data_IF_976486664292
#
_entry.id   IF_976486664292
#
_cell.length_a   1.000
_cell.length_b   1.000
_cell.length_c   1.000
_cell.angle_alpha   90.00
_cell.angle_beta   90.00
_cell.angle_gamma   90.00
#
_symmetry.space_group_name_H-M   'P 1'
#
loop_
_entity.id
_entity.type
_entity.pdbx_description
1 polymer ?
#
# COMPACT_ATOMS: atom_id res chain seq x y z
N UNK A 1 34.85 -14.02 -30.10
CA UNK A 1 33.36 -12.28 -29.72
C UNK A 1 33.11 -11.55 -29.44
N UNK A 2 32.69 -10.85 -30.50
CA UNK A 2 32.84 -8.99 -30.75
C UNK A 2 31.31 -8.54 -29.50
N UNK A 3 32.17 -8.24 -28.82
CA UNK A 3 31.71 -7.38 -27.59
C UNK A 3 31.06 -5.83 -28.12
N UNK A 4 30.08 -5.61 -28.74
CA UNK A 4 29.52 -4.76 -29.41
C UNK A 4 29.40 -3.30 -28.13
N UNK A 5 30.44 -2.59 -28.11
CA UNK A 5 30.68 -1.59 -27.25
C UNK A 5 29.94 -0.34 -27.66
N UNK A 6 29.00 -0.47 -28.71
CA UNK A 6 28.76 1.19 -28.99
C UNK A 6 27.47 1.88 -28.86
N UNK A 7 26.84 1.47 -27.79
CA UNK A 7 25.86 2.36 -27.49
C UNK A 7 25.71 2.36 -25.59
N UNK A 8 26.58 2.56 -25.05
CA UNK A 8 26.41 3.51 -23.75
C UNK A 8 27.21 4.42 -23.08
N UNK A 9 27.52 5.88 -23.65
CA UNK A 9 28.03 6.83 -23.02
C UNK A 9 27.58 7.51 -21.91
N UNK A 10 26.32 6.89 -21.08
CA UNK A 10 26.39 7.93 -20.08
C UNK A 10 26.66 7.43 -18.40
N UNK A 11 27.62 6.18 -18.70
CA UNK A 11 28.03 5.58 -17.14
C UNK A 11 29.24 5.04 -17.43
N UNK A 12 30.38 5.48 -16.71
CA UNK A 12 31.73 4.78 -16.91
C UNK A 12 31.61 3.65 -16.51
N UNK A 13 32.51 2.52 -17.38
CA UNK A 13 32.75 1.08 -17.14
C UNK A 13 33.24 0.53 -15.69
N UNK A 14 33.76 1.98 -14.88
CA UNK A 14 34.59 1.34 -13.80
C UNK A 14 34.22 2.95 -12.95
N UNK A 15 33.95 2.50 -11.61
CA UNK A 15 33.84 3.76 -10.71
C UNK A 15 34.41 3.13 -9.41
N UNK A 16 35.08 4.01 -9.04
CA UNK A 16 35.50 4.36 -7.49
C UNK A 16 35.34 5.37 -6.89
N UNK A 17 35.28 5.16 -5.52
CA UNK A 17 34.82 6.00 -4.52
C UNK A 17 35.28 5.59 -2.87
N UNK A 18 36.24 6.42 -2.38
CA UNK A 18 36.94 6.61 -1.14
C UNK A 18 35.71 7.41 -0.25
N UNK A 19 35.39 6.69 0.86
CA UNK A 19 34.66 7.39 2.08
C UNK A 19 35.18 7.28 3.70
N UNK A 20 35.26 8.45 4.07
CA UNK A 20 35.76 7.67 5.57
C UNK A 20 34.78 8.09 6.42
N UNK A 21 34.50 7.35 7.34
CA UNK A 21 33.64 7.41 8.30
C UNK A 21 33.79 7.57 9.70
N UNK A 22 33.47 8.43 10.56
CA UNK A 22 33.85 7.99 11.96
C UNK A 22 33.90 6.82 13.10
N UNK A 23 33.16 5.76 12.38
CA UNK A 23 32.75 4.93 13.45
C UNK A 23 33.41 3.56 12.87
N UNK A 24 33.80 3.78 11.55
CA UNK A 24 34.36 2.49 10.56
C UNK A 24 35.69 2.76 9.69
N UNK A 25 36.18 3.96 9.81
CA UNK A 25 37.51 4.51 8.96
C UNK A 25 37.58 4.67 7.83
N UNK A 26 38.11 4.64 7.12
CA UNK A 26 38.57 4.64 5.24
C UNK A 26 37.61 3.59 4.54
N UNK A 27 36.86 3.44 4.36
CA UNK A 27 36.35 2.61 3.07
C UNK A 27 36.52 3.00 1.37
N UNK A 28 37.33 1.88 0.73
CA UNK A 28 36.90 2.12 -0.55
C UNK A 28 36.37 1.04 -1.54
N UNK A 29 35.57 1.51 -2.40
CA UNK A 29 34.86 0.88 -3.12
C UNK A 29 34.64 1.01 -4.81
N UNK A 30 35.18 -0.06 -5.12
CA UNK A 30 35.21 -0.06 -7.15
C UNK A 30 33.71 -0.98 -7.54
N UNK A 31 33.30 -0.37 -8.57
CA UNK A 31 32.38 -0.62 -9.12
C UNK A 31 32.49 -1.15 -10.35
N UNK A 32 32.44 -2.35 -11.07
CA UNK A 32 32.83 -2.60 -12.76
C UNK A 32 31.54 -3.62 -13.23
N UNK A 33 31.67 -3.10 -14.05
CA UNK A 33 30.64 -3.56 -15.37
C UNK A 33 31.22 -4.96 -16.10
N UNK A 34 30.62 -6.13 -15.51
CA UNK A 34 31.02 -7.10 -15.80
C UNK A 34 29.97 -7.66 -17.40
N UNK A 35 29.16 -7.57 -17.61
CA UNK A 35 28.12 -7.66 -18.73
C UNK A 35 27.12 -6.45 -19.14
N UNK A 36 26.88 -6.10 -20.18
CA UNK A 36 25.52 -5.57 -20.87
C UNK A 36 25.43 -6.13 -22.44
N UNK A 37 24.05 -6.12 -22.13
CA UNK A 37 23.31 -6.28 -23.44
C UNK A 37 22.10 -5.55 -23.96
N UNK A 38 21.87 -4.80 -25.14
CA UNK A 38 20.55 -3.93 -24.80
C UNK A 38 20.34 -3.06 -23.37
N UNK A 39 19.20 -3.64 -22.98
CA UNK A 39 18.81 -2.81 -21.44
C UNK A 39 19.19 -3.70 -20.33
N UNK A 40 20.08 -4.50 -20.61
CA UNK A 40 20.62 -5.45 -19.44
C UNK A 40 21.92 -5.13 -19.34
N UNK A 41 22.16 -5.35 -17.65
CA UNK A 41 23.84 -4.86 -17.24
C UNK A 41 23.78 -5.73 -15.66
N UNK A 42 24.78 -6.00 -16.06
CA UNK A 42 25.65 -7.00 -14.61
C UNK A 42 26.70 -6.18 -13.95
N UNK A 43 26.40 -5.49 -13.12
CA UNK A 43 27.41 -4.87 -12.16
C UNK A 43 28.66 -5.87 -11.25
N UNK A 44 29.24 -5.71 -11.20
CA UNK A 44 30.04 -6.12 -9.66
C UNK A 44 30.41 -5.04 -9.04
N UNK A 45 30.89 -4.89 -7.49
CA UNK A 45 31.21 -4.11 -6.48
C UNK A 45 31.81 -4.99 -5.85
N UNK A 46 33.66 -4.13 -5.95
CA UNK A 46 34.57 -4.53 -4.78
C UNK A 46 34.39 -3.56 -3.59
N UNK A 47 34.36 -3.96 -2.47
CA UNK A 47 34.95 -3.11 -0.72
C UNK A 47 35.70 -3.78 -0.17
N UNK A 48 36.26 -2.80 0.57
CA UNK A 48 37.04 -2.76 1.62
C UNK A 48 37.18 -1.79 2.24
N UNK A 49 37.34 -1.96 4.02
CA UNK A 49 37.11 -1.55 4.68
C UNK A 49 38.37 -1.16 5.55
N UNK A 50 38.69 -0.27 5.92
CA UNK A 50 40.01 -0.20 7.03
C UNK A 50 39.85 0.20 8.23
N UNK A 51 39.95 -0.24 9.24
CA UNK A 51 39.79 0.16 10.70
C UNK A 51 41.06 0.57 11.06
N UNK A 52 41.16 1.52 11.93
CA UNK A 52 42.14 2.41 12.26
C UNK A 52 41.85 2.40 13.74
N UNK A 53 42.44 2.08 14.53
CA UNK A 53 42.16 2.81 16.24
C UNK A 53 43.66 2.90 16.92
N UNK A 54 43.83 4.53 17.46
CA UNK A 54 44.71 5.14 17.97
C UNK A 54 46.49 5.12 17.34
N UNK A 55 45.93 5.51 15.40
CA UNK A 55 46.72 5.37 14.06
C UNK A 55 47.22 4.28 14.28
N UNK A 56 46.40 2.85 14.61
CA UNK A 56 47.32 1.74 14.52
C UNK A 56 46.17 0.81 13.56
N UNK A 57 46.36 0.50 12.85
CA UNK A 57 45.61 -0.80 12.16
C UNK A 57 45.09 -1.58 12.59
N UNK A 58 43.52 -1.81 13.07
CA UNK A 58 43.01 -3.14 14.02
C UNK A 58 42.54 -3.87 12.99
N UNK A 59 41.63 -3.83 12.09
CA UNK A 59 40.86 -4.81 11.61
C UNK A 59 40.59 -4.38 10.13
N UNK A 60 40.31 -5.52 9.07
CA UNK A 60 40.07 -4.80 8.02
C UNK A 60 38.68 -6.07 7.64
N UNK A 61 37.91 -5.47 6.53
CA UNK A 61 36.57 -5.79 6.59
C UNK A 61 36.86 -5.48 4.86
N UNK A 62 36.81 -6.77 4.35
CA UNK A 62 36.29 -7.06 2.88
C UNK A 62 34.51 -7.38 2.84
N UNK A 63 34.06 -6.72 1.48
CA UNK A 63 32.63 -6.52 1.08
C UNK A 63 32.52 -6.61 -0.53
N UNK A 64 31.21 -7.30 -0.84
CA UNK A 64 31.57 -6.67 -2.50
C UNK A 64 29.96 -7.38 -2.86
N UNK A 65 29.17 -6.87 -3.71
CA UNK A 65 27.76 -6.96 -4.81
C UNK A 65 27.75 -7.75 -6.07
N UNK A 66 26.71 -7.98 -6.13
CA UNK A 66 26.29 -8.67 -7.50
C UNK A 66 24.63 -7.67 -7.63
N UNK A 67 25.21 -6.84 -8.72
CA UNK A 67 23.51 -5.75 -8.94
C UNK A 67 22.88 -6.22 -10.45
N UNK A 68 22.32 -6.10 -11.16
CA UNK A 68 21.54 -6.90 -12.24
C UNK A 68 20.40 -5.30 -12.49
N UNK A 69 20.59 -4.90 -13.56
CA UNK A 69 19.90 -3.73 -13.86
C UNK A 69 18.72 -4.65 -15.68
N UNK A 70 17.93 -4.14 -15.20
CA UNK A 70 17.32 -4.00 -17.08
C UNK A 70 15.85 -3.26 -16.92
N UNK A 71 16.48 -1.96 -17.66
CA UNK A 71 16.15 -0.68 -17.52
C UNK A 71 15.76 -0.18 -19.05
N UNK A 72 14.95 -1.08 -20.14
CA UNK A 72 14.64 -0.87 -20.88
C UNK A 72 13.88 0.70 -21.44
N UNK A 73 13.93 1.41 -22.76
CA UNK A 73 13.74 2.51 -23.29
C UNK A 73 12.10 3.01 -22.92
N UNK A 74 11.66 1.79 -23.05
CA UNK A 74 10.64 1.74 -23.02
C UNK A 74 9.71 1.91 -21.87
N UNK A 75 10.01 1.81 -20.36
CA UNK A 75 9.86 1.80 -19.41
C UNK A 75 8.44 0.81 -18.58
N UNK A 76 7.72 0.03 -19.56
CA UNK A 76 7.33 -0.89 -19.04
C UNK A 76 7.61 -1.54 -18.00
N UNK A 77 8.89 -2.35 -18.23
CA UNK A 77 9.44 -3.58 -17.47
C UNK A 77 10.52 -2.77 -16.52
N UNK A 78 11.06 -2.84 -15.44
CA UNK A 78 11.90 -2.74 -14.49
C UNK A 78 12.34 -3.83 -13.46
N UNK A 79 13.56 -4.18 -13.89
CA UNK A 79 14.18 -5.35 -12.89
C UNK A 79 15.42 -5.17 -12.34
N UNK A 80 15.40 -4.44 -11.16
CA UNK A 80 16.60 -4.44 -10.07
C UNK A 80 16.87 -5.18 -9.03
N UNK A 81 18.41 -5.90 -9.21
CA UNK A 81 18.83 -6.88 -8.13
C UNK A 81 20.16 -5.87 -7.34
N UNK A 82 20.02 -6.01 -6.14
CA UNK A 82 21.58 -5.42 -5.74
C UNK A 82 21.54 -6.70 -4.61
N UNK A 83 22.68 -7.66 -4.66
CA UNK A 83 22.96 -8.59 -3.57
C UNK A 83 24.34 -8.41 -3.17
N UNK A 84 24.38 -8.00 -2.24
CA UNK A 84 25.71 -7.20 -0.95
C UNK A 84 25.93 -9.00 0.05
N UNK A 85 27.45 -8.76 0.06
CA UNK A 85 27.90 -9.92 1.24
C UNK A 85 29.20 -9.01 1.89
N UNK A 86 29.54 -8.96 3.35
CA UNK A 86 30.70 -8.44 3.67
C UNK A 86 31.23 -8.95 4.84
N UNK A 87 32.09 -9.06 5.43
CA UNK A 87 33.00 -9.15 6.64
C UNK A 87 32.68 -8.35 7.59
N UNK A 88 32.06 -8.45 8.91
CA UNK A 88 31.57 -7.88 9.98
C UNK A 88 33.44 -6.86 10.49
N UNK A 89 32.96 -5.62 10.64
CA UNK A 89 34.58 -5.09 11.14
C UNK A 89 33.83 -4.22 12.72
N UNK A 90 32.31 -4.13 12.57
CA UNK A 90 31.40 -2.89 13.64
C UNK A 90 31.69 -3.84 14.81
N UNK A 91 32.58 -3.17 16.03
CA UNK A 91 32.55 -3.94 17.37
C UNK A 91 31.87 -4.15 18.09
N UNK A 92 30.46 -3.10 17.95
CA UNK A 92 29.04 -3.35 18.84
C UNK A 92 28.33 -4.58 18.67
N UNK A 93 28.44 -5.16 17.20
CA UNK A 93 27.75 -6.34 17.41
C UNK A 93 28.52 -7.81 16.92
N UNK A 94 29.38 -8.38 17.20
CA UNK A 94 30.29 -9.22 17.20
C UNK A 94 29.50 -10.68 16.97
N UNK A 95 28.26 -10.69 17.25
CA UNK A 95 27.44 -12.32 17.11
C UNK A 95 27.90 -12.48 15.50
N UNK A 96 28.14 -11.78 14.60
CA UNK A 96 27.79 -11.71 13.03
C UNK A 96 28.80 -11.94 12.08
N UNK A 97 29.56 -13.00 12.32
CA UNK A 97 30.78 -13.03 11.11
C UNK A 97 30.95 -12.17 9.85
N UNK A 98 29.44 -12.49 9.61
CA UNK A 98 29.45 -11.96 7.78
C UNK A 98 28.27 -11.81 7.56
N UNK A 99 27.72 -10.59 6.91
CA UNK A 99 26.09 -9.58 7.08
C UNK A 99 26.35 -9.76 5.33
N UNK A 100 24.95 -9.66 5.26
CA UNK A 100 24.13 -9.93 3.43
C UNK A 100 23.11 -8.69 3.86
N UNK A 101 22.90 -8.45 2.55
CA UNK A 101 21.16 -7.84 2.30
C UNK A 101 21.00 -8.53 0.48
N UNK A 102 19.95 -9.28 0.59
CA UNK A 102 19.27 -9.16 -0.56
C UNK A 102 18.33 -8.35 -0.88
N UNK A 103 18.16 -7.74 -2.13
CA UNK A 103 17.07 -7.26 -2.32
C UNK A 103 17.01 -6.11 -3.78
N UNK A 104 15.65 -6.42 -3.78
CA UNK A 104 15.07 -6.13 -5.46
C UNK A 104 14.25 -5.08 -5.54
N UNK A 105 13.73 -4.88 -7.00
CA UNK A 105 12.39 -4.56 -7.54
C UNK A 105 12.07 -5.07 -8.78
N UNK A 106 10.81 -5.55 -9.17
CA UNK A 106 10.43 -5.24 -10.18
C UNK A 106 9.19 -5.13 -11.15
N UNK A 107 9.20 -4.11 -11.60
CA UNK A 107 7.58 -3.63 -11.78
C UNK A 107 7.73 -4.18 -13.33
N UNK A 108 6.60 -3.95 -13.61
CA UNK A 108 5.60 -4.49 -15.38
C UNK A 108 4.29 -4.07 -15.41
N UNK A 109 4.51 -3.48 -17.00
CA UNK A 109 3.04 -3.31 -17.14
C UNK A 109 2.39 -4.31 -18.25
N UNK A 110 1.73 -4.45 -18.82
CA UNK A 110 1.16 -5.50 -19.77
C UNK A 110 1.40 -4.24 -21.05
N UNK A 111 1.77 -4.84 -22.65
CA UNK A 111 1.47 -4.28 -23.50
C UNK A 111 -0.07 -3.19 -23.96
N UNK A 112 -1.17 -4.12 -23.57
CA UNK A 112 -2.52 -3.68 -23.38
C UNK A 112 -2.40 -2.29 -22.32
N UNK A 113 -1.72 -2.36 -21.09
CA UNK A 113 -1.81 -1.71 -19.95
C UNK A 113 -2.89 -2.28 -19.23
N UNK A 114 -3.85 -3.18 -18.48
CA UNK A 114 -4.58 -3.89 -18.57
C UNK A 114 -4.21 -4.34 -17.03
N UNK A 115 -2.57 -5.17 -17.28
CA UNK A 115 -2.45 -5.94 -16.35
C UNK A 115 -0.86 -5.03 -15.25
N UNK A 116 -0.78 -5.14 -14.54
CA UNK A 116 0.17 -4.12 -13.51
C UNK A 116 0.78 -5.15 -12.67
N UNK A 117 2.27 -5.56 -12.56
CA UNK A 117 2.96 -6.25 -11.75
C UNK A 117 3.84 -5.36 -10.55
N UNK A 118 3.89 -5.02 -9.30
CA UNK A 118 5.01 -4.63 -8.58
C UNK A 118 5.35 -5.89 -7.92
N UNK A 119 6.86 -5.92 -7.30
CA UNK A 119 7.77 -7.11 -6.29
C UNK A 119 8.40 -6.04 -5.97
N UNK A 120 8.66 -6.35 -4.72
CA UNK A 120 10.12 -5.99 -4.34
C UNK A 120 10.38 -6.75 -3.24
N UNK A 121 11.44 -6.93 -2.53
CA UNK A 121 12.53 -8.00 -1.66
C UNK A 121 13.16 -7.01 -0.82
N UNK A 122 13.58 -7.90 -0.20
CA UNK A 122 14.51 -6.75 1.04
C UNK A 122 15.07 -7.75 2.36
N UNK A 123 15.83 -8.75 2.09
CA UNK A 123 16.15 -9.58 3.13
C UNK A 123 17.53 -9.09 3.58
N UNK A 124 17.57 -8.78 5.03
CA UNK A 124 18.45 -8.59 5.50
C UNK A 124 19.31 -9.50 6.65
N UNK A 125 20.98 -10.05 7.15
CA UNK A 125 21.56 -10.36 8.00
C UNK A 125 21.12 -10.09 9.18
N UNK A 126 20.87 -8.44 10.07
CA UNK A 126 20.27 -8.17 10.80
C UNK A 126 19.85 -6.79 10.87
N UNK A 127 19.14 -6.06 12.14
CA UNK A 127 18.26 -4.68 11.92
C UNK A 127 18.96 -3.91 11.57
N UNK A 128 20.37 -3.67 12.13
CA UNK A 128 21.79 -2.79 11.52
C UNK A 128 21.86 -2.69 10.16
N UNK A 129 21.81 -3.71 9.39
CA UNK A 129 22.32 -3.83 7.96
C UNK A 129 22.18 -2.72 7.38
N UNK A 130 21.02 -1.89 7.10
CA UNK A 130 21.11 -0.70 6.30
C UNK A 130 21.23 0.73 7.23
N UNK A 131 21.87 0.39 8.17
CA UNK A 131 22.71 1.85 9.06
C UNK A 131 24.49 1.34 8.81
N UNK A 132 24.59 0.50 8.95
CA UNK A 132 25.85 0.52 9.25
C UNK A 132 26.99 0.08 7.94
N UNK A 133 25.32 -0.33 6.79
CA UNK A 133 26.52 -0.53 5.48
C UNK A 133 25.79 0.74 4.44
N UNK A 134 25.40 1.37 4.93
CA UNK A 134 24.88 2.84 3.77
C UNK A 134 25.76 3.02 2.64
N UNK A 135 25.44 2.78 1.66
CA UNK A 135 25.62 3.16 0.42
C UNK A 135 24.52 3.86 -0.38
N UNK A 136 24.89 5.23 -0.49
CA UNK A 136 24.05 5.82 -1.50
C UNK A 136 23.58 5.02 -2.80
N UNK A 137 24.52 4.62 -3.53
CA UNK A 137 24.72 4.46 -4.67
C UNK A 137 23.93 3.18 -4.81
N UNK A 138 23.92 2.39 -3.60
CA UNK A 138 23.54 1.04 -3.35
C UNK A 138 22.48 0.29 -2.92
N UNK A 139 21.52 1.71 -2.28
CA UNK A 139 20.14 1.18 -1.76
C UNK A 139 19.12 1.16 -3.20
N UNK A 140 18.46 0.38 -3.28
CA UNK A 140 17.15 0.66 -3.93
C UNK A 140 15.89 1.24 -2.97
N UNK A 141 15.06 1.70 -3.67
CA UNK A 141 14.31 2.38 -2.72
C UNK A 141 13.22 1.50 -2.72
N UNK A 142 12.92 0.26 -2.20
CA UNK A 142 12.52 -0.65 -1.91
C UNK A 142 11.12 -0.36 -0.79
N UNK A 143 10.98 0.49 -0.11
CA UNK A 143 10.72 0.99 1.26
C UNK A 143 11.12 -0.30 2.11
N UNK A 144 12.06 -0.90 2.06
CA UNK A 144 12.08 -2.31 3.41
C UNK A 144 11.40 -3.27 3.29
N UNK A 145 10.18 -2.99 2.14
CA UNK A 145 8.98 -4.58 2.34
C UNK A 145 9.43 -5.53 1.40
N UNK A 146 8.52 -6.65 1.84
CA UNK A 146 9.20 -8.03 0.82
C UNK A 146 7.68 -7.96 0.43
N UNK A 147 7.11 -7.40 -0.99
CA UNK A 147 6.06 -7.42 -1.31
C UNK A 147 5.68 -8.12 -2.99
N UNK A 148 4.26 -8.31 -3.01
CA UNK A 148 3.59 -8.84 -4.48
C UNK A 148 2.38 -8.22 -4.60
N UNK A 149 2.44 -7.34 -5.60
CA UNK A 149 0.85 -6.83 -6.01
C UNK A 149 0.81 -7.25 -7.61
N UNK A 150 -0.18 -8.13 -8.11
CA UNK A 150 -0.66 -8.12 -8.88
C UNK A 150 -1.80 -7.52 -9.33
N UNK A 151 -1.74 -6.85 -10.43
CA UNK A 151 -3.62 -6.04 -10.47
C UNK A 151 -3.98 -6.02 -12.10
N UNK A 152 -5.11 -6.66 -11.86
CA UNK A 152 -5.52 -6.19 -13.51
C UNK A 152 -7.22 -6.06 -13.52
N UNK A 153 -7.69 -4.97 -14.96
CA UNK A 153 -8.17 -4.18 -14.82
C UNK A 153 -8.78 -4.82 -15.95
N UNK A 154 -10.01 -4.76 -16.29
CA UNK A 154 -11.06 -5.58 -17.67
C UNK A 154 -12.18 -4.11 -17.61
N UNK A 155 -12.82 -3.90 -18.30
CA UNK A 155 -14.30 -3.22 -18.61
C UNK A 155 -15.35 -3.45 -17.44
N UNK A 156 -15.33 -4.54 -16.85
CA UNK A 156 -16.22 -5.07 -16.11
C UNK A 156 -15.74 -5.65 -14.71
N UNK A 157 -14.69 -5.68 -14.65
CA UNK A 157 -13.83 -6.42 -13.51
C UNK A 157 -12.34 -5.55 -12.96
N UNK A 158 -12.53 -5.41 -11.81
CA UNK A 158 -10.84 -5.15 -11.11
C UNK A 158 -10.69 -6.14 -10.42
N UNK A 159 -9.32 -7.22 -10.24
CA UNK A 159 -9.28 -8.22 -9.62
C UNK A 159 -7.62 -7.55 -9.47
N UNK A 160 -6.89 -7.89 -7.58
CA UNK A 160 -5.72 -7.65 -7.56
C UNK A 160 -5.28 -9.25 -6.73
N UNK A 161 -3.79 -9.79 -6.81
CA UNK A 161 -3.70 -10.38 -5.72
C UNK A 161 -2.13 -10.09 -4.98
N UNK A 162 -2.08 -9.64 -3.78
CA UNK A 162 -1.09 -8.78 -3.35
C UNK A 162 -0.88 -10.03 -1.55
N UNK A 163 0.50 -9.98 -1.76
CA UNK A 163 1.20 -10.84 -0.77
C UNK A 163 2.51 -10.17 -0.46
N UNK A 164 2.69 -10.39 0.87
CA UNK A 164 3.84 -9.83 2.29
C UNK A 164 4.24 -10.69 2.42
N UNK A 165 5.01 -11.66 2.66
CA UNK A 165 5.76 -12.26 3.99
C UNK A 165 6.56 -12.08 4.80
N UNK A 166 6.70 -11.46 5.82
CA UNK A 166 8.01 -11.64 6.78
C UNK A 166 9.20 -12.21 6.29
N UNK A 167 10.23 -11.43 5.69
CA UNK A 167 11.45 -12.68 5.44
C UNK A 167 12.54 -12.18 6.79
N UNK A 168 12.24 -11.18 7.12
CA UNK A 168 13.05 -10.67 8.36
C UNK A 168 12.55 -10.76 9.83
N UNK A 169 13.62 -11.42 10.87
CA UNK A 169 12.91 -12.17 11.75
C UNK A 169 12.63 -11.10 13.17
N UNK A 170 13.60 -9.84 12.79
CA UNK A 170 12.94 -8.70 13.85
C UNK A 170 12.23 -7.52 13.30
N UNK A 171 11.26 -7.97 12.41
CA UNK A 171 10.41 -7.38 11.97
C UNK A 171 8.90 -7.91 12.60
N UNK A 172 7.74 -6.85 12.79
CA UNK A 172 6.48 -7.38 13.40
C UNK A 172 5.41 -6.94 11.96
N UNK A 173 5.20 -8.03 11.39
CA UNK A 173 4.43 -8.08 10.42
C UNK A 173 3.39 -8.41 10.22
N UNK A 174 2.16 -8.03 9.98
CA UNK A 174 1.29 -8.38 9.22
C UNK A 174 1.22 -8.89 7.85
N UNK A 175 1.43 -10.02 8.02
CA UNK A 175 1.48 -10.70 6.47
C UNK A 175 -0.04 -11.57 6.00
N UNK A 176 0.42 -10.88 4.58
CA UNK A 176 -0.65 -11.59 3.36
C UNK A 176 -0.32 -12.23 2.66
N UNK A 177 -0.59 -13.70 2.77
CA UNK A 177 -0.04 -14.81 2.53
C UNK A 177 -1.02 -15.84 1.59
N UNK A 178 -1.45 -15.59 0.34
CA UNK A 178 -1.50 -14.79 -0.41
C UNK A 178 -2.63 -13.90 0.13
N UNK A 179 -3.21 -12.69 -0.12
CA UNK A 179 -4.88 -11.77 -0.87
C UNK A 179 -4.93 -11.67 -1.47
N UNK A 180 -5.99 -12.41 -1.85
CA UNK A 180 -6.84 -12.00 -3.55
C UNK A 180 -8.22 -11.42 -3.08
N UNK A 181 -8.02 -10.03 -4.34
CA UNK A 181 -9.44 -8.89 -3.93
C UNK A 181 -10.25 -9.23 -5.74
N UNK A 182 -11.50 -9.10 -5.91
CA UNK A 182 -12.11 -8.87 -6.56
C UNK A 182 -13.07 -8.12 -6.31
N UNK A 183 -13.08 -7.25 -7.43
CA UNK A 183 -14.74 -6.03 -7.32
C UNK A 183 -14.93 -6.26 -9.08
N UNK A 184 -16.57 -6.38 -8.82
CA UNK A 184 -17.00 -6.01 -10.04
C UNK A 184 -18.13 -4.53 -10.10
N UNK A 185 -16.97 -3.88 -11.25
CA UNK A 185 -17.79 -2.75 -11.31
C UNK A 185 -19.16 -2.41 -11.29
N UNK A 186 -19.61 -1.27 -10.75
CA UNK A 186 -21.02 -0.74 -10.51
C UNK A 186 -22.03 -1.53 -12.08
N UNK A 187 -22.55 -2.16 -11.82
CA UNK A 187 -23.67 -2.93 -12.87
C UNK A 187 -25.02 -2.45 -12.76
N UNK A 188 -25.73 -1.69 -13.68
CA UNK A 188 -26.87 -0.80 -13.56
C UNK A 188 -28.18 -2.36 -14.20
N UNK A 189 -28.67 -2.80 -13.96
CA UNK A 189 -29.59 -3.87 -14.07
C UNK A 189 -30.78 -3.15 -14.69
N UNK A 190 -30.92 -3.26 -16.20
CA UNK A 190 -31.92 -2.90 -17.50
C UNK A 190 -33.16 -2.72 -17.12
N UNK A 191 -33.66 -1.60 -17.44
CA UNK A 191 -35.45 -1.61 -16.63
C UNK A 191 -35.70 -1.32 -15.25
N UNK A 192 -35.01 -2.17 -14.43
CA UNK A 192 -35.42 -1.85 -12.85
C UNK A 192 -34.55 -0.76 -12.23
N UNK A 193 -33.69 -0.05 -13.15
CA UNK A 193 -32.92 1.44 -12.42
C UNK A 193 -31.73 0.91 -10.78
N UNK A 194 -31.81 -0.32 -10.96
CA UNK A 194 -30.76 -0.69 -9.63
C UNK A 194 -29.17 -0.95 -10.25
N UNK A 195 -28.82 -0.09 -9.23
CA UNK A 195 -27.58 -0.33 -9.19
C UNK A 195 -26.73 -1.04 -8.24
N UNK A 196 -25.79 -2.15 -8.61
CA UNK A 196 -25.44 -3.15 -8.07
C UNK A 196 -23.62 -2.96 -7.79
N UNK A 197 -22.69 -3.35 -6.41
CA UNK A 197 -21.84 -2.93 -5.88
C UNK A 197 -21.19 -3.83 -4.90
N UNK A 198 -20.29 -4.62 -6.09
CA UNK A 198 -19.89 -5.64 -5.04
C UNK A 198 -18.23 -6.03 -4.79
N UNK A 199 -17.64 -6.62 -3.85
CA UNK A 199 -16.73 -6.92 -3.97
C UNK A 199 -16.08 -8.64 -3.29
N UNK A 200 -15.13 -9.32 -3.34
CA UNK A 200 -14.66 -10.33 -2.67
C UNK A 200 -13.27 -9.95 -2.26
N UNK A 201 -13.02 -10.51 -1.18
CA UNK A 201 -11.59 -10.26 0.08
C UNK A 201 -11.66 -11.54 0.62
N UNK A 202 -10.33 -12.37 -0.29
CA UNK A 202 -9.69 -13.17 0.46
C UNK A 202 -8.24 -13.42 0.69
N UNK A 203 -8.07 -14.18 2.06
CA UNK A 203 -6.99 -13.90 2.39
C UNK A 203 -6.36 -15.14 3.22
N UNK A 204 -5.48 -15.15 3.23
CA UNK A 204 -4.36 -16.00 4.50
C UNK A 204 -3.78 -14.64 5.16
N UNK A 205 -4.38 -14.32 6.74
CA UNK A 205 -3.34 -13.46 7.20
C UNK A 205 -2.91 -13.90 8.65
N UNK A 206 -1.43 -13.49 8.52
CA UNK A 206 -0.52 -14.22 9.56
C UNK A 206 -0.13 -12.77 10.24
N UNK A 207 -0.19 -12.47 11.45
CA UNK A 207 0.36 -11.98 12.66
C UNK A 207 1.72 -11.99 12.90
N UNK A 208 2.47 -11.63 12.35
CA UNK A 208 4.08 -12.41 13.61
C UNK A 208 4.74 -11.16 13.90
N UNK A 209 4.88 -11.36 15.44
CA UNK A 209 6.01 -10.87 16.24
C UNK A 209 7.28 -10.81 16.17
N UNK A 210 8.05 -9.69 15.80
CA UNK A 210 9.58 -9.33 16.29
C UNK A 210 9.99 -10.36 17.01
N UNK A 211 11.54 -11.16 16.99
CA UNK A 211 11.68 -12.25 17.92
C UNK A 211 12.33 -11.40 18.91
N UNK A 212 13.01 -10.20 18.94
CA UNK A 212 13.26 -8.95 20.20
C UNK A 212 12.25 -8.69 20.92
N UNK A 213 10.77 -9.02 20.92
CA UNK A 213 9.57 -8.51 22.06
C UNK A 213 9.11 -9.74 22.46
N UNK A 214 8.66 -9.31 23.98
CA UNK A 214 8.52 -10.22 24.79
C UNK A 214 7.82 -11.42 24.41
N UNK A 215 8.45 -12.61 24.29
CA UNK A 215 7.88 -14.04 24.47
C UNK A 215 6.22 -14.16 24.93
N UNK A 216 5.42 -13.30 25.69
CA UNK A 216 4.19 -13.20 25.95
C UNK A 216 3.57 -13.17 24.93
N UNK A 217 3.73 -12.26 23.96
CA UNK A 217 3.40 -11.72 22.71
C UNK A 217 3.06 -13.27 21.77
N UNK A 218 1.95 -13.59 21.66
CA UNK A 218 1.30 -14.48 20.48
C UNK A 218 0.81 -14.12 19.35
N UNK A 219 1.50 -14.67 18.25
CA UNK A 219 1.59 -14.78 16.83
C UNK A 219 0.28 -15.05 16.46
N UNK A 220 -0.73 -14.67 15.42
CA UNK A 220 -1.96 -14.89 15.03
C UNK A 220 -2.28 -15.16 13.70
N UNK A 221 -2.98 -16.01 13.21
CA UNK A 221 -3.52 -16.72 11.92
C UNK A 221 -4.92 -16.67 11.99
N UNK A 222 -5.15 -16.55 10.59
CA UNK A 222 -6.55 -17.01 10.26
C UNK A 222 -6.75 -16.37 8.36
N UNK A 223 -7.23 -17.80 7.94
CA UNK A 223 -7.84 -17.70 6.79
C UNK A 223 -9.24 -16.90 6.58
N UNK A 224 -8.70 -15.97 6.00
CA UNK A 224 -10.17 -14.52 6.22
C UNK A 224 -10.93 -14.48 4.73
N UNK A 225 -12.39 -14.60 4.69
CA UNK A 225 -12.83 -14.45 3.68
C UNK A 225 -13.81 -13.24 3.82
N UNK A 226 -14.25 -12.23 2.88
CA UNK A 226 -15.04 -10.98 3.03
C UNK A 226 -15.66 -11.18 1.65
N UNK A 227 -16.85 -10.56 2.02
CA UNK A 227 -17.67 -10.30 0.42
C UNK A 227 -18.71 -8.73 0.92
N UNK A 228 -18.77 -8.04 0.24
CA UNK A 228 -19.56 -6.66 0.82
C UNK A 228 -20.40 -6.26 -0.60
N UNK A 229 -21.71 -6.60 -0.88
CA UNK A 229 -23.13 -6.39 -1.98
C UNK A 229 -23.56 -4.92 -1.45
N UNK A 230 -23.63 -3.98 -1.78
CA UNK A 230 -24.78 -3.06 -2.13
C UNK A 230 -25.59 -3.03 -3.09
N UNK A 231 -26.58 -2.85 -2.84
CA UNK A 231 -27.97 -2.77 -3.84
C UNK A 231 -28.42 -1.22 -3.66
N UNK A 232 -28.42 -0.58 -4.77
CA UNK A 232 -28.99 1.24 -4.38
C UNK A 232 -30.07 1.68 -5.67
N UNK A 233 -30.67 2.32 -5.53
CA UNK A 233 -31.95 2.72 -6.26
C UNK A 233 -31.92 4.24 -6.44
N UNK A 234 -31.87 4.95 -7.57
CA UNK A 234 -32.22 6.30 -7.60
C UNK A 234 -32.98 6.79 -7.86
N UNK A 235 -33.73 7.79 -7.17
CA UNK A 235 -35.06 8.29 -7.73
C UNK A 235 -34.64 9.77 -7.52
N UNK A 236 -34.88 10.06 -8.95
CA UNK A 236 -34.66 11.76 -9.74
C UNK A 236 -36.33 12.45 -9.92
N UNK A 237 -36.20 13.74 -9.38
CA UNK A 237 -37.40 14.73 -9.61
C UNK A 237 -36.88 15.46 -9.75
N UNK A 238 -37.57 16.71 -10.34
CA UNK A 238 -37.18 18.07 -10.73
C UNK A 238 -36.94 18.47 -9.64
N UNK A 239 -36.81 18.63 -8.46
CA UNK A 239 -36.65 19.03 -6.92
C UNK A 239 -35.89 18.43 -6.55
N UNK A 240 -35.88 17.19 -6.28
CA UNK A 240 -34.66 16.42 -5.32
C UNK A 240 -34.26 15.03 -6.23
N UNK A 241 -33.03 14.77 -5.75
CA UNK A 241 -32.98 13.15 -5.85
C UNK A 241 -32.32 12.33 -4.27
N UNK A 242 -33.43 11.25 -4.11
CA UNK A 242 -33.03 10.44 -3.49
C UNK A 242 -32.89 8.93 -3.79
N UNK A 243 -31.66 8.45 -2.92
CA UNK A 243 -30.71 7.34 -3.46
C UNK A 243 -30.88 6.79 -2.29
N UNK A 244 -32.27 5.60 -2.09
CA UNK A 244 -31.74 4.80 -1.08
C UNK A 244 -30.55 3.65 -1.43
N UNK A 245 -30.39 2.85 -0.98
CA UNK A 245 -29.28 1.82 -0.36
C UNK A 245 -29.72 0.33 0.58
N UNK A 246 -29.33 -0.74 0.14
CA UNK A 246 -29.61 -1.76 1.15
C UNK A 246 -28.05 -2.48 0.61
N UNK A 247 -27.62 -3.62 1.77
CA UNK A 247 -26.52 -4.33 1.60
C UNK A 247 -26.25 -4.92 2.79
N UNK A 248 -25.19 -5.76 2.76
CA UNK A 248 -24.59 -7.04 3.48
C UNK A 248 -22.98 -6.93 3.39
N UNK A 249 -22.55 -7.13 4.70
CA UNK A 249 -21.07 -7.49 4.84
C UNK A 249 -20.85 -8.77 5.27
N UNK A 250 -20.24 -9.83 4.71
CA UNK A 250 -20.01 -11.00 5.66
C UNK A 250 -18.55 -11.06 5.78
N UNK A 251 -18.02 -11.73 6.57
CA UNK A 251 -16.60 -11.84 7.22
C UNK A 251 -16.76 -13.29 7.56
N UNK A 252 -15.74 -14.14 7.19
CA UNK A 252 -15.34 -15.35 7.48
C UNK A 252 -14.26 -15.32 8.70
N UNK A 253 -14.15 -16.12 9.29
CA UNK A 253 -12.42 -16.65 10.28
C UNK A 253 -13.03 -17.73 10.17
N UNK A 254 -11.06 -18.79 9.72
CA UNK A 254 -11.33 -20.14 9.91
C UNK A 254 -11.18 -20.34 11.49
N UNK A 255 -10.14 -19.44 11.67
CA UNK A 255 -9.69 -19.48 13.77
C UNK A 255 -9.58 -18.05 14.21
N UNK A 256 -10.05 -18.36 15.69
CA UNK A 256 -10.01 -17.31 16.39
C UNK A 256 -9.33 -17.25 17.90
N UNK A 257 -9.48 -16.42 18.68
CA UNK A 257 -8.46 -16.43 19.60
C UNK A 257 -9.22 -17.97 20.40
N UNK A 258 -10.56 -18.02 20.27
CA UNK A 258 -10.94 -19.22 21.33
C UNK A 258 -10.25 -20.44 20.34
N UNK A 259 -9.45 -20.63 18.93
CA UNK A 259 -9.65 -21.61 18.19
C UNK A 259 -10.29 -22.27 17.63
N UNK A 260 -12.05 -21.29 17.36
CA UNK A 260 -13.08 -21.66 16.53
C UNK A 260 -13.07 -21.13 15.47
N UNK A 261 -13.88 -21.43 14.11
CA UNK A 261 -14.28 -20.85 13.43
C UNK A 261 -15.27 -19.58 13.66
N UNK A 262 -15.80 -18.21 12.88
CA UNK A 262 -16.51 -16.80 13.08
C UNK A 262 -16.61 -16.45 12.35
N UNK A 263 -18.09 -16.17 12.22
CA UNK A 263 -18.83 -15.48 11.08
C UNK A 263 -19.73 -13.89 11.66
N UNK A 264 -19.10 -13.46 10.74
CA UNK A 264 -19.41 -11.76 11.24
C UNK A 264 -20.96 -11.30 9.85
N UNK A 265 -21.50 -11.43 10.19
CA UNK A 265 -22.65 -10.62 9.42
C UNK A 265 -22.97 -9.64 9.60
N UNK A 266 -23.88 -8.79 8.74
CA UNK A 266 -24.22 -7.20 8.98
C UNK A 266 -24.83 -6.89 8.10
N UNK A 267 -26.16 -6.05 8.16
CA UNK A 267 -26.72 -5.50 7.47
C UNK A 267 -26.52 -4.36 7.60
N UNK A 268 -26.66 -3.47 5.64
CA UNK A 268 -25.86 -2.11 5.64
C UNK A 268 -27.10 -1.52 5.06
N UNK A 269 -27.95 -0.31 5.49
CA UNK A 269 -29.08 0.39 4.75
C UNK A 269 -28.59 2.12 4.85
N UNK A 270 -29.56 2.51 4.28
CA UNK A 270 -29.41 4.01 4.09
C UNK A 270 -29.86 4.79 2.82
N UNK A 271 -29.17 6.38 2.90
CA UNK A 271 -30.38 6.79 1.66
C UNK A 271 -29.32 8.41 1.94
N UNK A 272 -29.56 9.13 0.24
CA UNK A 272 -28.77 9.90 0.46
C UNK A 272 -30.08 10.92 -0.28
N UNK A 273 -30.28 12.11 0.39
CA UNK A 273 -31.19 13.07 -0.53
C UNK A 273 -30.51 14.66 -0.63
N UNK A 274 -30.21 14.84 -2.16
CA UNK A 274 -29.84 16.34 -2.44
C UNK A 274 -30.74 16.84 -3.37
N UNK A 275 -30.58 18.06 -3.43
CA UNK A 275 -31.13 18.77 -4.45
C UNK A 275 -30.25 19.85 -4.68
N UNK A 276 -30.34 20.38 -6.07
CA UNK A 276 -29.45 21.48 -6.53
C UNK A 276 -30.50 23.01 -6.84
N UNK A 277 -29.97 23.81 -6.28
CA UNK A 277 -30.32 25.12 -6.86
C UNK A 277 -28.99 25.38 -7.62
N UNK A 278 -29.34 26.61 -8.73
CA UNK A 278 -28.62 27.19 -9.40
C UNK A 278 -28.65 28.38 -9.90
N UNK A 279 -27.76 29.02 -9.84
CA UNK A 279 -27.61 30.45 -10.25
C UNK A 279 -26.71 30.66 -11.19
N UNK A 280 -27.32 31.32 -12.60
CA UNK A 280 -26.16 31.71 -14.10
C UNK A 280 -26.14 33.25 -13.50
N UNK A 281 -24.80 33.84 -13.31
CA UNK A 281 -24.16 35.00 -13.60
C UNK A 281 -23.35 35.15 -15.07
N UNK A 282 -23.07 36.35 -15.85
CA UNK A 282 -22.72 36.48 -16.47
C UNK A 282 -21.38 35.80 -17.12
N UNK A 283 -20.84 35.34 -16.32
CA UNK A 283 -19.15 34.64 -16.21
C UNK A 283 -18.93 33.41 -16.00
N UNK A 284 -20.04 32.80 -14.72
CA UNK A 284 -19.55 31.94 -13.84
C UNK A 284 -21.07 31.42 -13.60
N UNK A 285 -21.43 30.04 -13.21
CA UNK A 285 -22.63 29.21 -12.76
C UNK A 285 -22.54 29.03 -11.48
N UNK A 286 -23.17 29.34 -10.70
CA UNK A 286 -22.74 28.76 -9.05
C UNK A 286 -24.02 27.82 -8.79
N UNK A 287 -23.49 26.56 -8.27
CA UNK A 287 -24.54 25.25 -7.73
C UNK A 287 -24.05 25.54 -6.33
N UNK A 288 -25.32 25.28 -5.48
CA UNK A 288 -25.42 25.01 -4.11
C UNK A 288 -26.63 24.00 -3.97
N UNK A 289 -25.21 22.57 -3.81
CA UNK A 289 -26.32 21.52 -3.35
C UNK A 289 -26.35 21.13 -1.62
N UNK A 290 -27.61 21.55 -1.02
CA UNK A 290 -27.94 20.89 0.41
C UNK A 290 -27.91 19.52 -0.06
N UNK A 291 -27.52 18.59 0.97
CA UNK A 291 -27.70 17.19 1.24
C UNK A 291 -27.84 16.78 2.47
N UNK A 292 -28.54 15.79 2.50
CA UNK A 292 -28.24 14.74 3.96
C UNK A 292 -28.32 13.04 3.71
N UNK A 293 -27.48 12.68 4.25
CA UNK A 293 -27.11 11.62 4.30
C UNK A 293 -27.10 10.41 5.38
N UNK A 294 -28.19 9.56 5.18
CA UNK A 294 -28.36 8.40 6.45
C UNK A 294 -27.36 7.16 6.20
N UNK A 295 -26.64 6.98 7.30
CA UNK A 295 -25.43 5.43 6.68
C UNK A 295 -25.93 4.67 8.37
N UNK A 296 -26.23 3.40 8.05
CA UNK A 296 -26.41 2.65 9.33
C UNK A 296 -26.06 1.15 8.86
N UNK A 297 -25.30 0.40 10.42
CA UNK A 297 -25.02 -0.13 9.94
C UNK A 297 -25.76 -1.27 10.93
N UNK A 298 -26.07 -2.18 11.10
CA UNK A 298 -26.85 -3.10 12.26
C UNK A 298 -25.80 -4.17 13.46
N UNK A 299 -26.02 -4.14 14.21
CA UNK A 299 -25.42 -4.66 15.41
C UNK A 299 -24.27 -6.10 14.45
N UNK A 300 -23.26 -6.53 14.65
CA UNK A 300 -22.83 -7.28 14.00
C UNK A 300 -22.96 -8.64 14.52
N UNK A 301 -23.26 -9.68 14.17
CA UNK A 301 -23.38 -11.11 14.86
C UNK A 301 -22.46 -11.45 16.33
N UNK A 302 -21.38 -11.08 15.62
CA UNK A 302 -19.89 -11.50 16.97
C UNK A 302 -19.40 -9.85 17.30
N UNK A 303 -19.31 -10.06 18.69
CA UNK A 303 -18.45 -9.11 19.14
C UNK A 303 -16.89 -8.84 18.58
N UNK A 304 -15.89 -8.01 19.05
CA UNK A 304 -15.02 -7.79 18.48
C UNK A 304 -13.87 -8.68 19.37
N UNK A 305 -14.18 -9.04 20.58
CA UNK A 305 -13.27 -9.49 21.22
C UNK A 305 -13.75 -11.49 20.87
N UNK A 306 -14.24 -11.18 19.67
CA UNK A 306 -14.72 -13.14 19.51
C UNK A 306 -13.31 -13.59 18.64
N UNK A 307 -13.11 -12.94 17.48
CA UNK A 307 -11.90 -13.45 16.40
C UNK A 307 -10.70 -12.14 16.87
N UNK A 308 -9.83 -12.36 15.46
CA UNK A 308 -9.00 -11.77 15.77
C UNK A 308 -9.01 -10.55 14.95
N UNK A 309 -8.48 -9.06 15.19
CA UNK A 309 -8.35 -7.84 14.81
C UNK A 309 -6.99 -7.71 14.05
N UNK A 310 -6.93 -8.05 13.08
CA UNK A 310 -6.05 -7.64 11.76
C UNK A 310 -5.28 -6.17 11.48
N UNK A 311 -6.77 -5.31 11.37
CA UNK A 311 -7.25 -3.94 10.95
C UNK A 311 -7.94 -3.15 11.39
N UNK A 312 -8.20 -1.98 11.18
CA UNK A 312 -9.30 -1.67 12.03
C UNK A 312 -10.86 -2.02 10.82
N UNK A 313 -10.47 -2.54 9.82
CA UNK A 313 -11.58 -2.72 8.77
C UNK A 313 -12.24 -4.34 9.13
N UNK A 314 -11.78 -4.49 10.28
CA UNK A 314 -12.40 -5.51 11.32
C UNK A 314 -12.83 -5.15 12.24
N UNK A 315 -13.09 -4.19 12.76
CA UNK A 315 -13.67 -3.20 13.94
C UNK A 315 -15.17 -2.99 13.40
N UNK A 316 -16.13 -3.46 12.90
CA UNK A 316 -17.39 -3.44 12.70
C UNK A 316 -17.96 -3.17 13.88
N UNK A 317 -18.88 -1.94 13.78
CA UNK A 317 -19.99 -2.13 14.92
C UNK A 317 -21.27 -1.29 14.61
N UNK A 318 -22.01 -1.25 14.91
CA UNK A 318 -23.36 -1.10 15.11
C UNK A 318 -23.61 0.82 15.13
N UNK A 319 -24.02 1.12 14.02
CA UNK A 319 -23.76 2.72 13.45
C UNK A 319 -24.92 3.09 13.30
N UNK A 320 -25.28 4.21 13.82
CA UNK A 320 -26.29 5.43 12.70
C UNK A 320 -25.61 6.55 12.38
N UNK A 321 -25.70 7.47 11.61
CA UNK A 321 -25.09 8.60 10.93
C UNK A 321 -26.06 8.71 10.08
N UNK A 322 -25.64 9.99 10.57
CA UNK A 322 -26.64 11.18 9.80
C UNK A 322 -25.83 12.08 9.58
N UNK A 323 -25.03 12.79 7.97
CA UNK A 323 -24.36 13.44 7.60
C UNK A 323 -25.37 14.29 6.91
N UNK A 324 -25.43 15.91 7.42
CA UNK A 324 -26.10 17.06 6.70
C UNK A 324 -24.75 18.18 6.09
N UNK A 325 -25.30 18.58 5.14
CA UNK A 325 -24.17 19.52 4.85
C UNK A 325 -24.89 20.43 2.99
N UNK A 326 -23.84 21.22 3.28
CA UNK A 326 -24.06 22.24 1.73
C UNK A 326 -22.53 22.15 1.25
N UNK A 327 -22.74 21.55 -0.19
CA UNK A 327 -21.50 22.21 -1.37
C UNK A 327 -21.80 23.11 -1.94
N UNK A 328 -20.96 23.85 -2.15
CA UNK A 328 -21.09 24.94 -3.23
C UNK A 328 -19.92 24.70 -4.17
N UNK A 329 -20.24 24.69 -5.53
CA UNK A 329 -19.32 24.94 -6.73
C UNK A 329 -20.11 25.93 -7.45
N UNK A 330 -18.85 26.67 -7.65
CA UNK A 330 -18.61 27.55 -9.21
C UNK A 330 -17.85 26.99 -10.43
N UNK A 331 -18.78 26.94 -11.12
CA UNK A 331 -17.98 26.77 -12.89
C UNK A 331 -17.75 27.45 -13.60
N UNK A 332 -16.93 28.06 -14.43
CA UNK A 332 -16.44 28.57 -15.52
C UNK A 332 -17.19 28.77 -16.75
N UNK A 333 -18.20 29.78 -17.28
CA UNK A 333 -18.73 29.94 -18.24
C UNK A 333 -17.61 30.02 -19.41
N UNK A 334 -16.62 30.72 -19.24
CA UNK A 334 -15.58 31.42 -20.20
C UNK A 334 -14.91 30.07 -20.04
N UNK A 335 -14.49 29.24 -19.96
CA UNK A 335 -13.80 28.16 -19.57
C UNK A 335 -14.64 27.00 -19.22
N UNK A 336 -15.20 26.75 -20.00
CA UNK A 336 -15.96 25.50 -19.60
C UNK A 336 -15.33 23.93 -19.62
N UNK A 337 -15.32 23.20 -18.28
CA UNK A 337 -14.48 22.57 -17.86
C UNK A 337 -15.57 21.38 -17.11
N UNK A 338 -15.09 20.49 -17.31
CA UNK A 338 -16.41 19.28 -16.70
C UNK A 338 -16.08 19.01 -15.05
N UNK A 339 -15.85 19.66 -14.94
CA UNK A 339 -14.96 19.97 -12.93
C UNK A 339 -15.40 21.78 -12.34
N UNK A 340 -15.76 22.17 -11.43
CA UNK A 340 -16.05 23.45 -10.96
C UNK A 340 -14.76 23.97 -10.61
N UNK A 341 -14.37 25.51 -11.19
CA UNK A 341 -13.47 26.34 -10.77
C UNK A 341 -13.06 26.04 -9.24
N UNK A 342 -14.23 25.96 -8.28
CA UNK A 342 -14.06 26.17 -7.37
C UNK A 342 -15.13 25.47 -6.41
N UNK A 343 -14.66 24.79 -5.67
CA UNK A 343 -15.53 24.23 -4.47
C UNK A 343 -15.20 24.01 -3.30
N UNK A 344 -16.37 23.97 -2.58
CA UNK A 344 -16.65 24.11 -1.34
C UNK A 344 -17.58 23.14 -0.71
N UNK A 345 -17.39 22.08 0.65
CA UNK A 345 -18.25 21.39 0.96
C UNK A 345 -18.45 21.99 2.58
N UNK A 346 -19.77 22.25 3.12
CA UNK A 346 -20.03 22.08 4.51
C UNK A 346 -20.57 20.99 5.11
N UNK A 347 -20.46 20.30 6.18
CA UNK A 347 -20.83 19.04 6.50
C UNK A 347 -21.06 19.38 7.87
N UNK A 348 -21.64 18.46 8.60
CA UNK A 348 -21.97 17.91 10.04
C UNK A 348 -22.15 16.45 9.97
N UNK A 349 -21.84 15.38 10.99
CA UNK A 349 -22.19 14.20 11.69
C UNK A 349 -22.47 13.91 12.93
N UNK A 350 -23.74 13.49 12.95
CA UNK A 350 -24.27 13.20 13.79
C UNK A 350 -25.12 11.61 14.36
N UNK A 351 -24.47 11.21 15.48
CA UNK A 351 -24.23 9.76 15.55
C UNK A 351 -25.45 9.46 16.62
N UNK A 352 -26.32 8.42 16.13
CA UNK A 352 -27.83 8.66 17.10
C UNK A 352 -27.65 7.68 17.97
N UNK A 353 -26.16 7.02 18.46
CA UNK A 353 -26.32 6.12 19.31
C UNK A 353 -26.54 5.91 20.90
N UNK A 354 -27.03 5.52 21.89
CA UNK A 354 -26.99 5.59 23.35
C UNK A 354 -25.78 6.16 23.89
N UNK A 355 -24.59 5.01 23.71
CA UNK A 355 -23.44 4.80 24.00
C UNK A 355 -22.49 6.12 23.93
N UNK A 356 -22.73 6.97 22.23
CA UNK A 356 -22.24 7.99 22.36
C UNK A 356 -22.83 9.25 22.97
N UNK A 357 -22.81 9.70 24.07
CA UNK A 357 -23.10 10.97 24.86
C UNK A 357 -23.62 11.71 23.13
N UNK A 358 -24.51 12.52 23.47
CA UNK A 358 -24.72 13.49 22.06
C UNK A 358 -23.84 14.56 22.80
N UNK A 359 -22.80 14.85 22.03
CA UNK A 359 -21.80 16.18 22.16
C UNK A 359 -22.75 16.85 20.76
N UNK A 360 -23.49 17.50 21.12
CA UNK A 360 -24.61 17.75 20.23
C UNK A 360 -23.30 19.53 19.49
N UNK A 361 -22.27 19.10 20.09
CA UNK A 361 -21.20 20.16 19.62
C UNK A 361 -20.76 19.64 17.70
N UNK A 362 -21.10 20.19 17.10
CA UNK A 362 -21.14 19.83 15.94
C UNK A 362 -19.59 20.05 15.88
N UNK A 363 -18.64 18.85 15.18
CA UNK A 363 -17.55 19.70 14.60
C UNK A 363 -18.00 19.62 13.03
N UNK A 364 -17.90 21.12 12.45
CA UNK A 364 -17.84 21.64 11.44
C UNK A 364 -17.22 21.32 10.36
N UNK A 365 -17.01 20.46 9.49
CA UNK A 365 -15.86 20.09 8.53
C UNK A 365 -15.69 20.90 7.48
N UNK A 366 -14.84 21.52 6.89
CA UNK A 366 -14.46 22.11 5.24
C UNK A 366 -13.70 21.51 4.98
N UNK A 367 -13.53 20.96 3.51
CA UNK A 367 -13.10 19.96 2.71
C UNK A 367 -13.06 21.32 1.44
#
# INVERSE_FOLDING_TARGET
FKINLKKFLGTPIVRYKVTWDKSTGPKGSLRYRLFSWRDFAIWTRLEYRLKIKNGWKVKNGLGGAIETEYLPEHGRTVFQTKNYLATDVIPKELTMKTRYRVQGVYHTISPSGGTKIDATWDKFSDINMPSDFRSDDFELNTAKKTELNIRHVEDFLIGSVYARPRVNSFDTVKQHLPTGYINLKPYKVPNLNLIFYNYFLTSYLDYEFSDKLSPSLQDFESARLETHNIVSRPFKSSIANFTPYAGFVGIYYNKSPLKSSKEQAMFLYGANLSTNFYRNYTRHKHIVEPYVQYHAITEPTEKVDTYYVFSIEDGYNKLNLIKAGIRSQLYSLKHIRAYPTFETNLYANTFLDSNFIPKTVQKIYFD
#
